data_IF_759120046448
#
_entry.id   IF_759120046448
#
_cell.length_a   1.000
_cell.length_b   1.000
_cell.length_c   1.000
_cell.angle_alpha   90.00
_cell.angle_beta   90.00
_cell.angle_gamma   90.00
#
_symmetry.space_group_name_H-M   'P 1'
#
loop_
_entity.id
_entity.type
_entity.pdbx_description
1 polymer ?
#
# COMPACT_ATOMS: atom_id res chain seq x y z
N UNK A 1 11.62 38.32 -13.26
CA UNK A 1 10.52 38.05 -12.47
C UNK A 1 10.30 36.29 -13.10
N UNK A 2 10.47 35.56 -12.55
CA UNK A 2 10.91 33.99 -12.49
C UNK A 2 9.08 32.99 -12.39
N UNK A 3 8.80 32.39 -13.23
CA UNK A 3 7.41 31.30 -13.46
C UNK A 3 8.06 29.89 -12.50
N UNK A 4 7.89 29.69 -11.62
CA UNK A 4 7.86 28.64 -10.69
C UNK A 4 7.34 27.18 -11.89
N UNK A 5 8.51 26.44 -12.35
CA UNK A 5 7.73 24.90 -12.72
C UNK A 5 6.95 23.92 -11.91
N UNK A 6 5.41 23.80 -12.77
CA UNK A 6 4.36 23.27 -11.95
C UNK A 6 4.91 21.53 -12.09
N UNK A 7 4.96 20.67 -10.86
CA UNK A 7 4.99 19.90 -10.60
C UNK A 7 3.93 18.69 -11.11
N UNK A 8 4.49 17.88 -12.13
CA UNK A 8 3.63 16.59 -12.41
C UNK A 8 3.68 15.83 -11.20
N UNK A 9 2.77 15.34 -10.78
CA UNK A 9 2.04 14.13 -9.69
C UNK A 9 1.76 13.57 -10.54
N UNK A 10 2.85 12.18 -11.18
CA UNK A 10 2.72 10.69 -11.29
C UNK A 10 2.00 10.19 -10.93
N UNK A 11 0.13 9.64 -10.87
CA UNK A 11 -0.46 8.90 -9.87
C UNK A 11 0.22 7.04 -10.77
N UNK A 12 0.21 6.73 -8.92
CA UNK A 12 1.09 5.31 -9.31
C UNK A 12 -0.36 4.24 -9.16
N UNK A 13 -0.78 4.44 -10.16
CA UNK A 13 -2.04 2.93 -9.97
C UNK A 13 -1.54 1.45 -9.45
N UNK A 14 -2.04 1.47 -8.62
CA UNK A 14 -1.77 0.37 -8.01
C UNK A 14 -3.30 -0.87 -7.93
N UNK A 15 -2.95 -1.51 -9.32
CA UNK A 15 -3.88 -2.43 -10.06
C UNK A 15 -3.89 -3.79 -8.92
N UNK A 16 -5.28 -3.55 -8.21
CA UNK A 16 -5.77 -5.20 -7.65
C UNK A 16 -5.23 -6.37 -8.38
N UNK A 17 -4.40 -7.59 -7.46
CA UNK A 17 -4.66 -8.97 -7.86
C UNK A 17 -5.40 -9.48 -6.97
N UNK A 18 -6.69 -10.22 -7.35
CA UNK A 18 -7.39 -10.89 -7.07
C UNK A 18 -7.31 -12.38 -7.38
N UNK A 19 -6.71 -13.16 -6.17
CA UNK A 19 -6.63 -14.58 -6.15
C UNK A 19 -6.20 -15.41 -4.91
N UNK A 20 -7.20 -16.12 -4.50
CA UNK A 20 -7.76 -17.44 -4.03
C UNK A 20 -7.13 -17.29 -2.37
N UNK A 21 -8.36 -17.69 -1.73
CA UNK A 21 -8.28 -18.09 -0.30
C UNK A 21 -7.56 -19.43 -0.14
N UNK A 22 -6.89 -20.08 0.52
CA UNK A 22 -6.51 -20.92 0.93
C UNK A 22 -5.36 -21.06 2.11
N UNK A 23 -5.31 -21.27 4.07
CA UNK A 23 -4.31 -21.38 4.84
C UNK A 23 -5.49 -21.64 6.11
N UNK A 24 -4.36 -23.13 6.75
CA UNK A 24 -3.74 -23.14 6.79
C UNK A 24 -3.84 -25.00 6.85
N UNK A 25 -3.57 -25.78 6.91
CA UNK A 25 -2.45 -27.62 7.32
C UNK A 25 -1.24 -27.30 7.62
N UNK A 26 -0.85 -26.76 9.45
CA UNK A 26 0.65 -26.74 9.83
C UNK A 26 0.98 -28.22 10.98
N UNK A 27 1.26 -29.02 9.60
CA UNK A 27 2.32 -30.16 10.29
C UNK A 27 3.44 -29.90 10.17
N UNK A 28 4.72 -29.57 11.29
CA UNK A 28 6.11 -29.74 10.98
C UNK A 28 6.34 -31.03 12.18
N UNK A 29 6.22 -32.14 11.75
CA UNK A 29 6.46 -33.15 12.58
C UNK A 29 7.98 -33.82 11.60
N UNK A 30 8.85 -33.28 12.46
CA UNK A 30 10.68 -34.21 12.40
C UNK A 30 11.53 -32.81 12.84
N UNK A 31 11.41 -33.43 14.47
CA UNK A 31 13.00 -32.94 14.93
C UNK A 31 13.69 -33.79 14.54
N UNK A 32 14.96 -33.26 14.13
CA UNK A 32 16.06 -34.01 14.19
C UNK A 32 16.84 -34.48 15.64
N UNK A 33 17.37 -35.93 15.78
CA UNK A 33 17.63 -36.26 16.95
C UNK A 33 18.49 -35.51 17.55
N UNK A 34 18.82 -35.79 18.93
CA UNK A 34 20.04 -34.65 19.33
C UNK A 34 20.95 -35.35 19.41
N UNK A 35 21.83 -34.49 19.10
CA UNK A 35 23.62 -34.46 18.85
C UNK A 35 24.11 -34.39 19.87
N UNK A 36 24.76 -35.69 20.37
CA UNK A 36 25.07 -36.19 21.93
C UNK A 36 26.61 -35.05 21.91
N UNK A 37 27.23 -34.79 22.69
CA UNK A 37 28.19 -34.27 22.58
C UNK A 37 29.21 -34.37 23.32
N UNK A 38 29.29 -35.72 23.67
CA UNK A 38 30.24 -36.78 24.76
C UNK A 38 30.78 -37.44 24.02
N UNK A 39 30.96 -37.51 22.68
CA UNK A 39 32.16 -38.68 22.37
C UNK A 39 33.47 -38.78 22.68
N UNK A 40 33.90 -39.83 23.72
CA UNK A 40 35.17 -39.61 24.60
C UNK A 40 36.16 -40.08 23.89
N UNK A 41 37.10 -39.75 24.43
CA UNK A 41 38.83 -38.95 23.90
C UNK A 41 38.96 -40.38 22.90
N UNK A 42 39.49 -40.71 21.94
CA UNK A 42 40.63 -41.72 21.57
C UNK A 42 41.97 -40.83 20.66
N UNK A 43 42.68 -40.48 21.23
CA UNK A 43 44.20 -40.33 20.70
C UNK A 43 44.71 -41.31 20.06
N UNK A 44 45.08 -41.44 18.61
CA UNK A 44 46.25 -41.53 17.91
C UNK A 44 47.31 -40.54 17.67
N UNK A 45 48.41 -41.29 17.89
CA UNK A 45 49.73 -40.53 17.64
C UNK A 45 50.65 -40.93 16.14
N UNK A 46 51.15 -39.72 15.36
CA UNK A 46 52.10 -40.35 14.39
C UNK A 46 51.57 -39.72 13.12
N UNK A 47 51.79 -38.89 12.51
CA UNK A 47 52.83 -38.59 11.65
C UNK A 47 52.68 -37.03 11.20
N UNK A 48 54.09 -36.43 11.39
CA UNK A 48 54.30 -34.52 10.77
C UNK A 48 54.15 -35.30 9.00
N UNK A 49 53.25 -34.53 8.53
CA UNK A 49 53.25 -33.78 7.07
C UNK A 49 53.24 -32.59 6.68
N UNK A 50 53.61 -31.90 6.34
CA UNK A 50 53.35 -30.57 5.75
C UNK A 50 52.11 -30.03 5.31
N UNK A 51 51.66 -29.01 6.05
CA UNK A 51 50.25 -28.74 5.62
C UNK A 51 49.69 -27.70 5.03
N UNK A 52 49.46 -28.08 3.85
CA UNK A 52 48.69 -27.06 2.44
C UNK A 52 48.02 -25.91 3.15
N UNK A 53 48.09 -25.01 2.65
CA UNK A 53 47.85 -23.46 3.03
C UNK A 53 46.25 -23.88 2.91
N UNK A 54 45.65 -22.94 4.09
CA UNK A 54 43.78 -23.05 4.13
C UNK A 54 43.51 -22.06 3.23
N UNK A 55 43.07 -22.62 2.07
CA UNK A 55 41.97 -22.00 0.66
C UNK A 55 40.50 -22.32 1.38
N UNK A 56 40.36 -21.40 2.73
CA UNK A 56 39.24 -21.15 3.15
C UNK A 56 38.89 -19.73 2.38
N UNK A 57 37.06 -19.70 1.82
CA UNK A 57 36.93 -18.72 1.31
C UNK A 57 37.30 -17.27 2.02
N UNK A 58 37.97 -16.22 1.04
CA UNK A 58 38.33 -14.93 2.12
C UNK A 58 36.81 -14.27 2.71
N UNK A 59 36.88 -14.47 4.14
CA UNK A 59 35.98 -13.34 4.40
C UNK A 59 35.98 -12.44 4.48
N UNK A 60 34.87 -11.17 3.50
CA UNK A 60 35.15 -9.38 3.39
C UNK A 60 35.85 -8.88 4.08
N UNK A 61 37.05 -8.42 3.82
CA UNK A 61 37.34 -7.50 4.56
C UNK A 61 36.49 -5.93 5.36
N UNK A 62 37.19 -5.74 6.56
CA UNK A 62 35.59 -4.83 7.26
C UNK A 62 35.11 -3.73 6.68
N UNK A 63 36.47 -3.00 5.49
CA UNK A 63 36.24 -1.97 4.62
C UNK A 63 34.77 -2.03 3.30
N UNK A 64 35.26 -3.43 3.34
CA UNK A 64 33.73 -3.66 1.94
C UNK A 64 32.56 -3.46 2.85
N UNK A 65 32.74 -4.55 3.87
CA UNK A 65 30.95 -4.35 4.69
C UNK A 65 30.82 -2.85 5.07
N UNK A 66 31.94 -1.81 5.15
CA UNK A 66 31.64 -0.27 5.77
C UNK A 66 31.10 0.01 4.19
N UNK A 67 31.62 -0.09 3.58
CA UNK A 67 30.83 0.50 2.54
C UNK A 67 29.65 -0.06 2.12
N UNK A 68 29.57 -1.32 1.90
CA UNK A 68 27.88 -1.95 1.42
C UNK A 68 26.90 -1.23 2.84
N UNK A 69 27.09 -1.12 3.44
CA UNK A 69 26.13 -0.26 5.08
C UNK A 69 25.78 1.09 3.93
N UNK A 70 27.21 1.75 3.60
CA UNK A 70 27.18 3.48 3.18
C UNK A 70 26.50 3.11 2.09
N UNK A 71 25.96 2.16 1.17
CA UNK A 71 25.28 2.27 -0.05
C UNK A 71 23.58 2.14 0.44
N UNK A 72 23.84 1.18 1.68
CA UNK A 72 22.22 0.78 1.49
C UNK A 72 21.84 1.62 3.27
N UNK A 73 21.28 2.78 3.28
CA UNK A 73 20.51 3.35 3.97
C UNK A 73 19.65 2.62 4.57
N UNK A 74 19.09 2.12 5.42
CA UNK A 74 17.98 1.20 5.81
C UNK A 74 16.94 1.98 6.66
N UNK A 75 17.45 2.92 7.37
CA UNK A 75 16.78 3.88 8.05
C UNK A 75 15.28 4.54 7.17
N UNK A 76 15.12 5.19 5.96
CA UNK A 76 14.40 5.29 5.36
C UNK A 76 13.46 3.99 4.83
N UNK A 77 13.67 3.72 4.55
CA UNK A 77 12.79 1.77 4.08
C UNK A 77 12.21 1.49 5.71
N UNK A 78 12.61 1.45 6.50
CA UNK A 78 12.88 0.54 7.83
C UNK A 78 11.37 1.85 8.64
N UNK A 79 11.32 2.68 7.97
CA UNK A 79 10.01 3.95 8.31
C UNK A 79 8.87 3.60 7.49
N UNK A 80 9.31 3.67 6.81
CA UNK A 80 8.47 3.62 5.33
C UNK A 80 7.50 1.81 5.47
N UNK A 81 7.99 1.20 6.16
CA UNK A 81 7.55 -0.64 6.05
C UNK A 81 6.78 -0.50 7.31
N UNK A 82 7.36 0.47 8.44
CA UNK A 82 7.07 0.63 9.82
C UNK A 82 4.78 1.56 9.97
N UNK A 83 5.00 2.45 9.01
CA UNK A 83 3.99 2.92 8.74
C UNK A 83 3.14 2.25 7.74
N UNK A 84 3.82 1.59 6.83
CA UNK A 84 2.73 0.65 6.06
C UNK A 84 2.24 -0.40 6.86
N UNK A 85 2.67 -0.80 7.65
CA UNK A 85 2.41 -2.00 9.12
C UNK A 85 1.35 -1.59 10.04
N UNK A 86 1.72 -0.38 10.00
CA UNK A 86 0.47 0.88 10.97
C UNK A 86 -0.47 1.03 10.25
N UNK A 87 -0.88 1.47 9.03
CA UNK A 87 -2.14 1.24 8.09
C UNK A 87 -2.53 0.11 8.42
N UNK A 88 -1.86 -0.88 7.96
CA UNK A 88 -2.23 -2.49 7.58
C UNK A 88 -3.37 -2.63 8.66
N UNK A 89 -2.63 -2.45 9.49
CA UNK A 89 -3.02 -2.39 11.38
C UNK A 89 -4.24 -1.98 11.61
N UNK A 90 -4.08 -0.55 11.35
CA UNK A 90 -5.68 0.20 11.72
C UNK A 90 -6.56 -0.30 10.49
N UNK A 91 -6.34 -0.29 9.05
CA UNK A 91 -7.31 -0.86 8.45
C UNK A 91 -8.17 -2.38 8.39
N UNK A 92 -7.19 -2.83 9.09
CA UNK A 92 -7.61 -4.23 9.37
C UNK A 92 -8.61 -4.42 10.73
N UNK A 93 -8.38 -3.60 11.91
CA UNK A 93 -9.28 -3.27 12.92
C UNK A 93 -10.85 -2.37 12.74
N UNK A 94 -10.83 -1.69 11.81
CA UNK A 94 -11.86 -0.82 11.36
C UNK A 94 -12.73 -1.53 10.01
N UNK A 95 -11.95 -2.27 9.04
CA UNK A 95 -12.60 -3.21 8.55
C UNK A 95 -13.15 -4.14 9.34
N UNK A 96 -12.86 -4.87 10.34
CA UNK A 96 -13.40 -5.86 11.39
C UNK A 96 -14.59 -5.31 12.21
N UNK A 97 -14.77 -3.81 12.43
CA UNK A 97 -15.59 -3.47 13.06
C UNK A 97 -17.12 -3.22 12.69
N UNK A 98 -17.95 -3.88 13.38
CA UNK A 98 -19.35 -4.43 13.19
C UNK A 98 -20.42 -3.26 12.66
N UNK A 99 -20.03 -2.38 13.39
CA UNK A 99 -21.09 -0.93 12.80
C UNK A 99 -20.77 -0.84 11.25
N UNK A 100 -19.08 -0.41 11.24
CA UNK A 100 -18.33 -0.32 9.67
C UNK A 100 -18.93 -1.47 8.59
N UNK A 101 -19.14 -2.32 9.09
CA UNK A 101 -19.67 -3.54 8.24
C UNK A 101 -21.17 -3.95 8.06
N UNK A 102 -22.14 -3.57 9.30
CA UNK A 102 -23.25 -2.91 9.03
C UNK A 102 -23.69 -1.78 7.98
N UNK A 103 -22.73 -0.84 8.20
CA UNK A 103 -22.77 0.55 7.16
C UNK A 103 -22.32 0.07 5.64
N UNK A 104 -21.71 -0.54 5.50
CA UNK A 104 -21.22 -1.13 4.17
C UNK A 104 -21.91 -2.18 3.58
N UNK A 105 -22.28 -2.88 4.85
CA UNK A 105 -23.67 -4.02 3.78
C UNK A 105 -25.32 -3.05 3.20
N UNK A 106 -25.53 -2.36 4.28
CA UNK A 106 -27.12 -1.35 3.97
C UNK A 106 -26.71 -0.46 2.72
N UNK A 107 -25.52 -0.18 2.84
CA UNK A 107 -25.08 0.35 1.64
C UNK A 107 -25.02 -0.19 0.32
N UNK A 108 -24.65 -1.28 0.35
CA UNK A 108 -24.52 -2.49 -0.47
C UNK A 108 -26.08 -2.84 -1.00
N UNK A 109 -26.68 -2.95 -0.29
CA UNK A 109 -28.56 -3.28 -0.08
C UNK A 109 -29.02 -2.48 -0.85
N UNK A 110 -29.09 -1.15 -0.89
CA UNK A 110 -29.87 0.25 -1.53
C UNK A 110 -30.32 -0.56 -3.45
N UNK A 111 -31.90 -0.06 -3.00
CA UNK A 111 -32.49 -0.55 -4.20
C UNK A 111 -31.94 1.01 -5.73
N UNK A 112 -31.63 1.95 -4.96
CA UNK A 112 -31.85 3.15 -6.01
C UNK A 112 -30.45 3.72 -6.11
N UNK A 113 -29.27 4.36 -7.16
CA UNK A 113 -28.29 4.72 -7.09
C UNK A 113 -28.01 6.12 -5.85
N UNK A 114 -29.18 6.79 -5.98
CA UNK A 114 -29.03 7.82 -4.95
C UNK A 114 -29.42 7.43 -3.42
N UNK A 115 -29.95 6.43 -3.18
CA UNK A 115 -29.80 5.94 -1.83
C UNK A 115 -28.24 5.03 -1.67
N UNK A 116 -27.84 4.27 -2.49
CA UNK A 116 -26.15 3.90 -2.50
C UNK A 116 -25.56 4.93 -1.81
N UNK A 117 -25.70 6.33 -2.91
CA UNK A 117 -24.83 7.03 -2.76
C UNK A 117 -25.12 7.84 -1.31
N UNK A 118 -25.81 8.19 -1.14
CA UNK A 118 -26.46 8.50 0.87
C UNK A 118 -25.91 7.75 1.68
N UNK A 119 -25.80 6.61 1.16
CA UNK A 119 -25.50 5.06 2.46
C UNK A 119 -23.76 5.28 2.09
N UNK A 120 -23.46 5.07 1.18
CA UNK A 120 -21.99 5.15 0.68
C UNK A 120 -21.18 6.52 1.75
N UNK A 121 -22.14 7.56 1.44
CA UNK A 121 -21.19 8.81 2.58
C UNK A 121 -21.43 8.35 3.93
N UNK A 122 -22.16 8.17 4.63
CA UNK A 122 -22.50 7.72 6.01
C UNK A 122 -22.04 6.78 6.33
N UNK A 123 -21.59 5.35 5.44
CA UNK A 123 -20.10 4.47 5.30
C UNK A 123 -19.09 5.08 5.44
N UNK A 124 -18.91 6.16 4.65
CA UNK A 124 -17.33 6.41 4.90
C UNK A 124 -16.98 7.47 5.68
N UNK A 125 -18.13 8.28 6.19
CA UNK A 125 -18.37 9.02 7.45
C UNK A 125 -17.67 8.09 9.02
N UNK A 126 -18.62 7.25 9.11
CA UNK A 126 -18.37 6.30 10.07
C UNK A 126 -16.90 5.53 9.75
N UNK A 127 -16.47 4.74 8.63
CA UNK A 127 -15.00 4.70 8.76
C UNK A 127 -14.04 5.09 9.01
N UNK A 128 -14.18 6.44 8.61
CA UNK A 128 -13.36 7.37 8.71
C UNK A 128 -13.11 8.15 10.17
N UNK A 129 -14.29 8.32 11.00
CA UNK A 129 -14.58 8.72 12.04
C UNK A 129 -13.76 7.39 12.95
N UNK A 130 -14.49 6.23 13.00
CA UNK A 130 -13.37 4.91 13.65
C UNK A 130 -12.06 5.47 13.49
N UNK A 131 -11.23 5.14 11.98
CA UNK A 131 -9.87 5.11 11.82
C UNK A 131 -9.43 6.08 12.25
N UNK A 132 -10.01 7.57 12.62
CA UNK A 132 -9.35 8.24 13.08
C UNK A 132 -9.10 8.56 14.49
N UNK A 133 -10.42 8.04 15.19
CA UNK A 133 -10.07 7.90 16.54
C UNK A 133 -9.12 6.46 17.26
N UNK A 134 -8.65 5.65 16.56
CA UNK A 134 -7.44 4.37 16.34
C UNK A 134 -6.44 4.74 16.12
N UNK A 135 -6.18 5.88 15.31
CA UNK A 135 -4.71 6.90 14.33
C UNK A 135 -3.79 7.21 15.85
N UNK A 136 -2.86 6.68 15.55
CA UNK A 136 -1.48 6.98 16.82
C UNK A 136 -1.01 8.79 16.62
N UNK A 137 -1.06 8.99 15.77
CA UNK A 137 -0.43 10.02 14.67
C UNK A 137 -1.43 10.95 14.44
N UNK A 138 -0.65 12.33 14.27
CA UNK A 138 -1.23 13.63 14.18
C UNK A 138 -1.21 13.48 12.57
N UNK A 139 0.10 13.07 11.88
CA UNK A 139 -0.12 13.09 10.50
C UNK A 139 -0.68 12.12 9.66
N UNK A 140 -0.93 10.87 10.46
CA UNK A 140 -1.90 10.32 10.01
C UNK A 140 -3.55 10.23 10.21
N UNK A 141 -4.11 10.85 11.27
CA UNK A 141 -5.03 11.58 11.25
C UNK A 141 -5.06 12.71 9.98
N UNK A 142 -4.31 13.68 9.55
CA UNK A 142 -4.59 14.06 8.51
C UNK A 142 -4.65 13.85 7.20
N UNK A 143 -4.01 12.52 7.14
CA UNK A 143 -4.08 11.97 5.89
C UNK A 143 -5.29 11.31 6.04
N UNK A 144 -5.76 10.68 6.57
CA UNK A 144 -7.14 10.15 6.78
C UNK A 144 -8.01 11.33 6.39
N UNK A 145 -8.39 12.19 7.04
CA UNK A 145 -9.30 13.66 6.36
C UNK A 145 -8.76 13.74 4.42
N UNK A 146 -7.44 13.55 4.31
CA UNK A 146 -7.44 14.18 3.00
C UNK A 146 -8.03 12.86 1.79
N UNK A 147 -7.92 11.40 2.85
CA UNK A 147 -8.50 10.05 1.70
C UNK A 147 -10.04 10.36 2.07
N UNK A 148 -10.83 10.98 3.27
CA UNK A 148 -12.04 11.13 3.71
C UNK A 148 -12.42 11.86 2.62
N UNK A 149 -12.28 13.26 2.40
CA UNK A 149 -12.82 14.03 1.74
C UNK A 149 -12.66 13.60 0.00
N UNK A 150 -11.99 13.14 -0.48
CA UNK A 150 -11.26 12.48 -1.58
C UNK A 150 -12.47 11.26 -2.10
N UNK A 151 -12.53 10.42 -1.17
CA UNK A 151 -13.80 9.47 -1.41
C UNK A 151 -15.14 10.14 -1.43
N UNK A 152 -15.60 11.12 -0.72
CA UNK A 152 -16.38 11.57 -0.48
C UNK A 152 -17.24 12.71 -1.52
N UNK A 153 -16.01 13.22 -1.90
CA UNK A 153 -16.06 14.02 -3.62
C UNK A 153 -16.14 13.40 -5.03
N UNK A 154 -15.54 12.11 -4.98
CA UNK A 154 -16.40 10.77 -6.49
C UNK A 154 -17.55 10.20 -5.92
N UNK A 155 -18.15 10.74 -4.72
CA UNK A 155 -19.54 10.42 -4.28
C UNK A 155 -20.33 11.61 -4.67
N UNK A 156 -19.57 12.97 -5.20
CA UNK A 156 -20.76 13.72 -5.67
C UNK A 156 -21.07 13.60 -6.82
N UNK A 157 -22.29 13.88 -7.50
CA UNK A 157 -22.59 14.13 -8.59
C UNK A 157 -23.11 15.22 -8.84
N UNK A 158 -22.40 16.22 -9.72
CA UNK A 158 -22.62 17.66 -10.02
C UNK A 158 -24.40 17.89 -10.74
N UNK A 159 -24.62 16.86 -11.43
CA UNK A 159 -25.63 16.93 -11.96
C UNK A 159 -26.78 16.10 -12.35
N UNK A 160 -27.90 15.44 -11.35
CA UNK A 160 -28.73 14.79 -11.79
C UNK A 160 -30.00 15.56 -11.89
N UNK A 161 -30.36 15.38 -13.24
CA UNK A 161 -31.12 16.56 -13.77
C UNK A 161 -30.91 18.09 -13.13
N UNK A 162 -31.37 19.15 -13.71
CA UNK A 162 -31.82 20.73 -13.59
C UNK A 162 -33.61 20.12 -12.82
N UNK A 163 -33.70 20.61 -11.78
CA UNK A 163 -34.95 21.01 -10.61
C UNK A 163 -35.45 21.64 -11.89
N UNK A 164 -36.90 20.49 -12.12
CA UNK A 164 -38.25 21.82 -12.85
C UNK A 164 -38.02 22.91 -12.33
N UNK A 165 -37.96 23.98 -13.12
CA UNK A 165 -37.83 25.24 -12.96
C UNK A 165 -35.95 25.93 -12.75
N UNK A 166 -34.88 24.93 -12.71
CA UNK A 166 -33.81 25.67 -13.18
C UNK A 166 -33.43 25.90 -14.67
N UNK A 167 -33.03 27.51 -14.41
CA UNK A 167 -32.95 28.18 -15.60
C UNK A 167 -31.67 26.99 -16.15
N UNK A 168 -31.71 27.06 -18.01
CA UNK A 168 -30.66 26.54 -18.37
C UNK A 168 -29.70 26.46 -18.39
N UNK A 169 -28.22 25.56 -17.99
CA UNK A 169 -26.71 26.01 -17.59
C UNK A 169 -26.52 26.62 -19.11
N UNK A 170 -26.30 28.18 -18.86
CA UNK A 170 -25.31 28.84 -20.30
C UNK A 170 -24.02 28.15 -21.09
N UNK A 171 -24.70 27.00 -22.24
CA UNK A 171 -23.45 27.11 -22.54
C UNK A 171 -22.10 27.83 -22.95
N UNK A 172 -20.57 26.68 -22.07
CA UNK A 172 -19.30 27.25 -22.02
C UNK A 172 -19.11 26.99 -23.38
N UNK A 173 -18.09 28.21 -24.37
CA UNK A 173 -18.07 27.90 -25.82
C UNK A 173 -16.67 27.08 -25.47
N UNK A 174 -16.99 25.53 -26.42
CA UNK A 174 -16.55 24.55 -26.78
C UNK A 174 -15.65 24.72 -27.49
N UNK A 175 -13.88 24.80 -27.09
CA UNK A 175 -12.63 25.31 -28.28
C UNK A 175 -12.67 24.64 -29.50
N UNK A 176 -13.21 25.28 -30.88
CA UNK A 176 -13.00 24.95 -31.74
C UNK A 176 -12.03 24.19 -32.19
N UNK A 177 -11.68 22.98 -32.61
CA UNK A 177 -10.85 22.31 -32.83
C UNK A 177 -10.55 22.57 -34.93
N UNK A 178 -9.64 23.10 -35.18
CA UNK A 178 -9.15 23.47 -36.46
C UNK A 178 -9.28 22.09 -36.84
N UNK A 179 -10.15 21.84 -38.15
CA UNK A 179 -9.92 20.27 -38.84
C UNK A 179 -9.11 20.54 -40.22
N UNK A 180 -7.91 20.21 -40.50
CA UNK A 180 -6.83 20.53 -41.41
C UNK A 180 -7.21 19.34 -42.28
N UNK A 181 -8.07 20.55 -43.64
CA UNK A 181 -7.79 19.57 -44.97
C UNK A 181 -6.95 19.29 -45.51
N UNK A 182 -6.46 18.34 -45.58
CA UNK A 182 -5.53 17.46 -45.95
C UNK A 182 -6.10 17.70 -48.01
N UNK A 183 -5.28 18.91 -48.61
CA UNK A 183 -5.42 18.24 -50.68
C UNK A 183 -4.65 17.52 -50.68
N UNK A 184 -5.43 16.44 -51.44
CA UNK A 184 -4.67 15.63 -52.36
C UNK A 184 -4.27 16.20 -53.78
N UNK A 185 -3.37 16.49 -53.57
CA UNK A 185 -2.29 17.28 -55.23
C UNK A 185 -2.29 15.53 -56.16
N UNK A 186 -3.03 15.85 -57.33
CA UNK A 186 -2.64 14.63 -58.23
C UNK A 186 -1.87 15.02 -59.36
#
# INVERSE_FOLDING_TARGET
MERKPGMKIKGLIFTALLGSMTLPLRGQDAAPPAVDLYGTEEKPEVAATPFPEPNGPEFPELSQLDEAFKQKSLGKQVDERKLHIEWRQLKNRVVNDPEVCAAKATAQAARTDLEKRNRLRNYYNLYYERMSALAPSAEMKLALEGLKTSHLSQLSQPQVRPSPGAPPPTPKPSPEGKHKKKKHLK
#
